data_IF_469268761481
#
_entry.id   IF_469268761481
#
_cell.length_a   1.000
_cell.length_b   1.000
_cell.length_c   1.000
_cell.angle_alpha   90.00
_cell.angle_beta   90.00
_cell.angle_gamma   90.00
#
_symmetry.space_group_name_H-M   'P 1'
#
loop_
_entity.id
_entity.type
_entity.pdbx_description
1 polymer ?
#
# COMPACT_ATOMS: atom_id res chain seq x y z
N UNK A 1 -27.31 15.71 28.05
CA UNK A 1 -26.54 16.30 27.00
C UNK A 1 -24.72 16.05 26.93
N UNK A 2 -24.35 16.37 28.26
CA UNK A 2 -22.86 15.79 28.39
C UNK A 2 -22.35 14.24 28.31
N UNK A 3 -23.80 13.44 28.27
CA UNK A 3 -22.96 11.97 28.37
C UNK A 3 -23.39 11.32 26.47
N UNK A 4 -23.66 12.42 26.14
CA UNK A 4 -23.74 12.49 24.22
C UNK A 4 -22.33 12.41 23.53
N UNK A 5 -21.68 13.84 23.91
CA UNK A 5 -20.51 14.02 23.65
C UNK A 5 -19.43 13.40 23.57
N UNK A 6 -19.26 12.36 24.94
CA UNK A 6 -18.37 11.74 25.68
C UNK A 6 -18.16 10.22 24.74
N UNK A 7 -19.31 9.72 24.37
CA UNK A 7 -19.84 8.36 23.75
C UNK A 7 -19.04 8.75 22.31
N UNK A 8 -19.24 9.92 22.11
CA UNK A 8 -19.17 10.64 20.17
C UNK A 8 -17.52 10.75 20.00
N UNK A 9 -16.74 11.20 21.16
CA UNK A 9 -15.26 11.17 21.70
C UNK A 9 -14.90 9.63 21.74
N UNK A 10 -15.27 9.07 22.22
CA UNK A 10 -14.92 7.54 22.04
C UNK A 10 -15.00 7.16 21.03
N UNK A 11 -16.51 6.77 20.61
CA UNK A 11 -16.29 6.40 18.92
C UNK A 11 -15.37 6.78 17.85
N UNK A 12 -15.26 8.09 18.01
CA UNK A 12 -14.30 8.83 16.73
C UNK A 12 -12.84 8.58 17.34
N UNK A 13 -12.64 8.16 18.22
CA UNK A 13 -10.84 7.59 18.42
C UNK A 13 -10.59 6.24 18.15
N UNK A 14 -11.86 4.93 18.54
CA UNK A 14 -11.77 4.13 17.87
C UNK A 14 -11.74 3.65 16.57
N UNK A 15 -12.01 4.73 15.66
CA UNK A 15 -12.09 4.93 13.73
C UNK A 15 -10.74 4.84 13.39
N UNK A 16 -9.84 5.40 14.36
CA UNK A 16 -8.37 5.82 13.81
C UNK A 16 -7.04 4.49 14.48
N UNK A 17 -8.00 3.79 14.72
CA UNK A 17 -6.79 2.71 15.15
C UNK A 17 -6.17 1.63 14.06
N UNK A 18 -6.73 1.24 12.86
CA UNK A 18 -6.00 0.19 12.47
C UNK A 18 -5.85 0.68 11.10
N UNK A 19 -5.52 1.71 9.98
CA UNK A 19 -4.89 1.73 8.86
C UNK A 19 -3.53 2.01 9.11
N UNK A 20 -3.08 0.73 9.05
CA UNK A 20 -1.46 0.42 8.78
C UNK A 20 -1.06 1.06 7.87
N UNK A 21 0.09 2.41 7.66
CA UNK A 21 0.11 3.39 6.72
C UNK A 21 1.73 2.86 6.11
N UNK A 22 1.46 2.62 5.02
CA UNK A 22 2.99 1.97 3.91
C UNK A 22 3.26 3.52 3.29
N UNK A 23 4.53 3.55 3.38
CA UNK A 23 5.43 4.34 2.60
C UNK A 23 6.17 3.83 1.34
N UNK A 24 5.82 4.69 0.08
CA UNK A 24 5.92 4.41 -1.71
C UNK A 24 7.11 5.35 -2.16
N UNK A 25 8.48 5.00 -1.86
CA UNK A 25 9.14 5.70 -2.97
C UNK A 25 9.14 5.37 -4.40
N UNK A 26 9.22 6.48 -5.29
CA UNK A 26 9.47 6.43 -6.35
C UNK A 26 10.69 6.80 -7.07
N UNK A 27 11.33 5.90 -7.61
CA UNK A 27 12.78 6.13 -8.43
C UNK A 27 12.66 7.81 -9.09
N UNK A 28 13.80 8.67 -7.76
CA UNK A 28 14.44 9.55 -7.71
C UNK A 28 13.35 10.82 -7.45
N UNK A 29 12.42 10.36 -6.75
CA UNK A 29 11.59 11.58 -5.79
C UNK A 29 12.34 11.26 -4.39
N UNK A 30 12.68 12.77 -3.55
CA UNK A 30 13.06 13.34 -2.57
C UNK A 30 12.53 12.68 -1.23
N UNK A 31 10.98 12.20 -1.27
CA UNK A 31 10.15 11.33 -0.49
C UNK A 31 9.24 10.87 -0.54
N UNK A 32 8.93 9.91 -0.04
CA UNK A 32 8.01 8.80 -0.49
C UNK A 32 6.50 9.37 -0.09
N UNK A 33 5.67 8.64 -1.06
CA UNK A 33 4.53 8.88 -0.70
C UNK A 33 3.70 8.55 0.55
N UNK A 34 2.82 8.87 1.27
CA UNK A 34 1.93 8.26 2.30
C UNK A 34 0.89 7.46 1.94
N UNK A 35 0.70 6.53 2.05
CA UNK A 35 -0.73 5.62 1.57
C UNK A 35 -0.93 4.37 2.80
N UNK A 36 -2.52 4.33 2.53
CA UNK A 36 -2.94 2.95 3.35
C UNK A 36 -3.05 1.64 2.83
N UNK A 37 -2.67 0.94 3.35
CA UNK A 37 -2.63 -0.36 3.34
C UNK A 37 -4.22 -0.87 2.51
N UNK A 38 -4.31 -1.87 1.87
CA UNK A 38 -5.06 -2.69 1.45
C UNK A 38 -5.72 -1.98 -0.11
N UNK A 39 -5.21 -0.66 -0.58
CA UNK A 39 -5.25 0.37 -1.49
C UNK A 39 -4.33 -0.31 -3.02
N UNK A 40 -5.39 -0.19 -3.86
CA UNK A 40 -4.45 -0.41 -5.29
C UNK A 40 -3.94 1.22 -5.52
N UNK A 41 -2.57 0.57 -6.29
CA UNK A 41 -2.08 1.51 -6.17
C UNK A 41 -1.07 1.22 -7.92
N UNK A 42 -0.68 2.55 -8.81
CA UNK A 42 -0.04 2.16 -10.25
C UNK A 42 1.38 2.32 -9.58
N UNK A 43 1.94 1.35 -10.20
CA UNK A 43 3.62 1.25 -10.42
C UNK A 43 3.89 2.54 -10.99
N UNK A 44 3.79 2.80 -11.65
CA UNK A 44 4.46 4.10 -12.13
C UNK A 44 3.38 5.14 -11.71
N UNK A 45 4.38 6.64 -11.06
CA UNK A 45 3.78 7.71 -10.69
C UNK A 45 3.26 8.55 -12.09
N UNK A 46 2.60 9.44 -11.68
CA UNK A 46 2.01 10.58 -13.25
C UNK A 46 3.28 10.59 -13.87
N UNK A 47 4.35 11.04 -13.61
CA UNK A 47 5.23 11.47 -14.33
C UNK A 47 6.22 10.07 -15.19
N UNK A 48 5.58 8.76 -15.22
CA UNK A 48 6.27 7.58 -14.98
C UNK A 48 7.58 6.80 -14.53
N UNK A 49 7.38 7.35 -13.42
CA UNK A 49 8.76 7.31 -12.52
C UNK A 49 8.45 5.81 -11.85
N UNK A 50 9.26 4.56 -11.96
CA UNK A 50 8.77 3.72 -11.38
C UNK A 50 9.06 3.28 -9.74
N UNK A 51 8.20 2.50 -9.46
CA UNK A 51 8.23 2.42 -7.66
C UNK A 51 9.71 1.44 -7.63
N UNK A 52 10.03 2.15 -6.67
CA UNK A 52 11.76 1.73 -6.24
C UNK A 52 11.54 0.97 -4.86
N UNK A 53 11.16 1.37 -4.23
CA UNK A 53 10.74 0.53 -2.92
C UNK A 53 9.40 0.77 -1.72
N UNK A 54 8.90 -0.14 -0.64
CA UNK A 54 8.24 -0.14 0.40
C UNK A 54 8.97 0.35 1.26
N UNK A 55 8.53 1.26 2.40
CA UNK A 55 8.74 1.37 3.65
C UNK A 55 7.36 1.18 4.71
N UNK A 56 7.95 0.02 4.97
CA UNK A 56 6.52 -0.82 5.45
C UNK A 56 7.29 -0.85 7.37
N UNK A 57 6.18 -0.39 8.32
CA UNK A 57 5.92 -0.46 9.76
C UNK A 57 5.47 -2.19 10.23
N UNK A 58 5.25 -2.92 9.14
CA UNK A 58 5.33 -4.22 9.60
C UNK A 58 5.66 -5.40 8.72
N UNK A 59 5.27 -6.69 8.57
CA UNK A 59 5.20 -7.24 7.41
C UNK A 59 4.12 -7.20 7.14
N UNK A 60 4.42 -6.78 5.93
CA UNK A 60 3.19 -7.26 4.48
C UNK A 60 3.52 -7.70 3.16
N UNK A 61 2.41 -8.35 2.73
CA UNK A 61 2.44 -8.91 1.86
C UNK A 61 2.01 -7.75 0.29
N UNK A 62 2.57 -8.04 -0.68
CA UNK A 62 2.95 -7.26 -1.54
C UNK A 62 2.19 -8.06 -2.82
N UNK A 63 1.58 -7.39 -3.75
CA UNK A 63 0.90 -8.65 -4.90
C UNK A 63 1.16 -7.16 -6.36
N UNK A 64 1.49 -7.66 -7.29
CA UNK A 64 1.78 -7.13 -8.65
C UNK A 64 0.61 -7.41 -9.41
N UNK A 65 0.28 -5.82 -10.29
CA UNK A 65 -0.90 -6.74 -11.04
C UNK A 65 -0.83 -6.16 -12.81
N UNK A 66 -1.00 -6.70 -13.80
CA UNK A 66 -0.92 -5.90 -14.95
C UNK A 66 -1.78 -5.13 -15.38
N UNK A 67 -2.67 -4.55 -14.68
CA UNK A 67 -3.50 -3.80 -14.47
C UNK A 67 -3.33 -2.70 -13.80
N UNK A 68 -3.69 -0.85 -14.05
CA UNK A 68 -3.60 0.07 -12.86
C UNK A 68 -4.20 -0.09 -11.89
N UNK A 69 -5.59 -0.41 -12.18
CA UNK A 69 -6.59 -0.10 -10.95
C UNK A 69 -6.95 -1.80 -9.99
N UNK A 70 -6.03 -2.52 -10.05
CA UNK A 70 -5.94 -3.91 -9.91
C UNK A 70 -7.33 -4.44 -9.96
N UNK A 71 -7.87 -4.39 -10.73
CA UNK A 71 -9.40 -5.29 -11.44
C UNK A 71 -9.40 -6.88 -11.05
N UNK A 72 -8.37 -6.82 -11.67
CA UNK A 72 -7.91 -8.72 -11.58
C UNK A 72 -7.57 -9.04 -10.05
N UNK A 73 -8.32 -8.81 -9.28
CA UNK A 73 -8.03 -9.32 -7.31
C UNK A 73 -8.94 -11.08 -7.75
N UNK A 74 -10.39 -10.59 -8.99
CA UNK A 74 -10.50 -11.47 -9.06
C UNK A 74 -10.49 -12.85 -9.92
N UNK A 75 -9.50 -12.83 -10.57
CA UNK A 75 -8.83 -13.80 -11.14
C UNK A 75 -7.97 -14.08 -10.84
N UNK A 76 -6.60 -13.98 -9.81
CA UNK A 76 -5.35 -14.23 -9.38
C UNK A 76 -4.38 -14.03 -10.61
N UNK A 77 -4.32 -13.22 -11.43
CA UNK A 77 -3.52 -12.96 -12.33
C UNK A 77 -2.38 -12.02 -11.89
N UNK A 78 -1.83 -12.61 -11.19
CA UNK A 78 -0.45 -11.94 -10.32
C UNK A 78 0.43 -12.40 -11.24
N UNK A 79 0.97 -11.23 -11.46
CA UNK A 79 2.32 -11.37 -12.45
C UNK A 79 3.59 -11.59 -11.20
N UNK A 80 3.71 -11.09 -10.10
CA UNK A 80 4.57 -11.73 -8.63
C UNK A 80 3.60 -11.46 -7.90
N UNK A 81 4.68 -11.93 -6.25
CA UNK A 81 4.35 -11.27 -4.85
C UNK A 81 5.52 -11.23 -4.01
N UNK A 82 5.51 -10.52 -3.33
CA UNK A 82 6.75 -10.68 -2.40
C UNK A 82 6.48 -9.99 -1.01
N UNK A 83 7.46 -10.35 0.11
CA UNK A 83 6.86 -10.11 1.35
C UNK A 83 7.93 -9.12 1.39
N UNK A 84 7.59 -8.11 2.16
CA UNK A 84 8.07 -6.62 2.47
C UNK A 84 7.78 -6.76 4.16
N UNK A 85 9.44 -6.67 5.17
CA UNK A 85 9.67 -6.94 6.05
C UNK A 85 9.66 -5.37 6.66
N UNK A 86 9.82 -5.13 7.90
CA UNK A 86 9.70 -3.58 8.87
C UNK A 86 11.01 -3.31 7.97
N UNK A 87 10.79 -1.74 7.87
CA UNK A 87 11.40 -0.72 7.32
C UNK A 87 11.59 -0.93 5.69
N UNK A 88 12.96 -0.37 5.00
CA UNK A 88 12.98 -0.36 3.39
C UNK A 88 13.18 -1.35 2.58
N UNK A 89 12.24 -1.83 1.86
CA UNK A 89 12.30 -2.72 1.21
C UNK A 89 12.30 -2.23 -0.34
N UNK A 90 13.64 -2.59 -1.37
CA UNK A 90 13.57 -2.50 -3.04
C UNK A 90 12.44 -3.35 -3.39
N UNK A 91 11.58 -2.85 -4.47
CA UNK A 91 11.29 -3.70 -4.82
C UNK A 91 11.96 -4.41 -6.07
N UNK A 92 11.73 -5.62 -6.44
CA UNK A 92 11.73 -6.42 -7.55
C UNK A 92 10.64 -7.31 -8.59
N UNK A 93 10.94 -6.54 -9.59
CA UNK A 93 9.83 -7.47 -10.71
C UNK A 93 9.89 -7.98 -11.87
N UNK A 94 9.17 -8.87 -12.44
CA UNK A 94 9.84 -9.37 -13.48
C UNK A 94 9.23 -8.39 -14.81
N UNK A 95 9.84 -8.52 -15.86
CA UNK A 95 9.27 -8.33 -17.80
C UNK A 95 8.24 -8.72 -17.81
N UNK A 96 7.39 -8.33 -18.63
CA UNK A 96 6.85 -6.64 -18.57
C UNK A 96 6.72 -5.90 -17.42
N UNK A 97 7.14 -4.75 -17.03
CA UNK A 97 6.53 -4.51 -15.92
C UNK A 97 4.92 -4.31 -15.64
N UNK A 98 4.64 -4.24 -13.45
CA UNK A 98 3.36 -4.06 -13.32
C UNK A 98 3.22 -3.10 -13.90
N UNK A 99 1.26 -2.97 -13.59
CA UNK A 99 0.76 -1.47 -14.05
C UNK A 99 0.49 -1.00 -13.08
N UNK A 100 -0.12 -2.07 -11.61
CA UNK A 100 -0.72 -1.75 -10.20
C UNK A 100 0.10 -2.71 -9.34
N UNK A 101 0.11 -2.18 -7.65
CA UNK A 101 0.09 -3.39 -6.84
C UNK A 101 -0.67 -2.67 -5.66
N UNK A 102 -0.68 -3.79 -4.77
CA UNK A 102 -1.35 -3.82 -3.04
C UNK A 102 -0.56 -4.12 -2.82
N UNK A 103 -0.59 -3.88 -1.49
CA UNK A 103 0.12 -4.29 0.13
C UNK A 103 -0.96 -4.21 1.19
N UNK A 104 -0.61 -5.55 1.41
CA UNK A 104 -1.70 -5.69 2.90
C UNK A 104 -0.94 -6.19 4.02
N UNK A 105 -1.57 -5.35 5.14
CA UNK A 105 -0.97 -6.30 6.65
C UNK A 105 -1.06 -7.65 6.60
N UNK A 106 -0.08 -8.25 7.39
CA UNK A 106 0.06 -9.52 7.23
C UNK A 106 -1.29 -10.11 9.11
N UNK A 107 -2.07 -10.04 8.89
CA UNK A 107 -2.96 -10.37 10.63
C UNK A 107 -2.68 -11.89 10.65
#
# INVERSE_FOLDING_TARGET
>A
MKLFTLILCMAAWMIVVNAEILKFLYKGLPQPTIQKTSQCMPFFDESGRSLQSVIAPSKVYCFFYKDRECHDIATWKEQTHFWAKFGNNPIQYNLPAPQGFVCRGYY
#
